data_IF_368187131908
#
_entry.id   IF_368187131908
#
_cell.length_a   1.000
_cell.length_b   1.000
_cell.length_c   1.000
_cell.angle_alpha   90.00
_cell.angle_beta   90.00
_cell.angle_gamma   90.00
#
_symmetry.space_group_name_H-M   'P 1'
#
loop_
_entity.id
_entity.type
_entity.pdbx_description
1 polymer ?
#
# COMPACT_ATOMS: atom_id res chain seq x y z
N UNK A 1 31.01 -35.10 24.97
CA UNK A 1 30.62 -33.36 24.57
C UNK A 1 30.03 -33.11 23.54
N UNK A 2 29.67 -33.77 22.72
CA UNK A 2 28.82 -34.14 21.45
C UNK A 2 27.36 -34.33 21.57
N UNK A 3 26.71 -35.24 22.67
CA UNK A 3 25.29 -35.23 23.00
C UNK A 3 24.77 -34.08 23.19
N UNK A 4 24.84 -33.38 24.31
CA UNK A 4 24.21 -32.18 24.95
C UNK A 4 24.45 -31.02 24.19
N UNK A 5 25.51 -31.06 23.36
CA UNK A 5 25.27 -30.02 21.80
C UNK A 5 24.30 -30.65 20.45
N UNK A 6 24.39 -31.69 20.71
CA UNK A 6 23.13 -32.30 19.33
C UNK A 6 21.76 -31.84 19.83
N UNK A 7 21.21 -32.71 21.38
CA UNK A 7 20.57 -31.96 21.92
C UNK A 7 19.77 -30.64 21.62
N UNK A 8 20.97 -29.46 22.23
CA UNK A 8 20.50 -28.01 21.96
C UNK A 8 20.32 -27.57 20.46
N UNK A 9 20.86 -28.40 19.42
CA UNK A 9 20.77 -28.09 18.14
C UNK A 9 19.57 -28.60 17.76
N UNK A 10 18.99 -29.47 18.28
CA UNK A 10 17.63 -30.30 18.44
C UNK A 10 16.39 -29.41 18.34
N UNK A 11 16.86 -28.80 19.34
CA UNK A 11 15.60 -27.90 20.21
C UNK A 11 15.77 -26.50 19.33
N UNK A 12 16.94 -25.94 19.14
CA UNK A 12 16.88 -25.04 18.37
C UNK A 12 15.91 -25.05 17.19
N UNK A 13 16.05 -26.03 16.37
CA UNK A 13 15.46 -26.60 14.87
C UNK A 13 13.82 -26.40 14.97
N UNK A 14 13.45 -27.25 16.15
CA UNK A 14 12.10 -27.00 16.11
C UNK A 14 11.67 -25.90 17.29
N UNK A 15 12.28 -25.10 17.76
CA UNK A 15 11.58 -23.66 18.15
C UNK A 15 11.43 -22.70 16.97
N UNK A 16 12.32 -23.15 16.16
CA UNK A 16 12.62 -22.20 14.70
C UNK A 16 11.02 -22.36 13.78
N UNK A 17 10.21 -23.64 13.39
CA UNK A 17 9.39 -23.91 12.91
C UNK A 17 8.34 -23.17 13.38
N UNK A 18 7.98 -22.70 15.03
CA UNK A 18 6.84 -22.12 15.17
C UNK A 18 7.35 -20.58 14.75
N UNK A 19 8.03 -20.04 14.32
CA UNK A 19 7.83 -18.78 13.85
C UNK A 19 7.54 -18.67 12.30
N UNK A 20 6.57 -19.54 11.98
CA UNK A 20 5.93 -19.70 10.43
C UNK A 20 4.51 -19.61 11.08
N UNK A 21 3.73 -18.95 11.70
CA UNK A 21 2.41 -18.56 12.39
C UNK A 21 2.47 -17.44 11.57
N UNK A 22 1.63 -16.76 10.80
CA UNK A 22 1.06 -16.12 9.71
C UNK A 22 1.32 -14.76 10.73
N UNK A 23 1.85 -13.51 10.52
CA UNK A 23 1.32 -12.19 11.00
C UNK A 23 -0.17 -12.77 10.35
N UNK A 24 -1.46 -12.59 10.79
CA UNK A 24 -2.14 -11.91 10.50
C UNK A 24 -2.34 -10.44 10.90
N UNK A 25 -2.03 -9.97 9.70
CA UNK A 25 -2.07 -8.78 9.00
C UNK A 25 -3.23 -8.47 9.07
N UNK A 26 -4.12 -7.72 10.16
CA UNK A 26 -5.68 -7.06 9.74
C UNK A 26 -5.21 -6.75 8.94
N UNK A 27 -6.31 -7.33 7.51
CA UNK A 27 -6.72 -7.19 6.41
C UNK A 27 -8.06 -5.71 7.14
N UNK A 28 -7.82 -4.86 6.14
CA UNK A 28 -8.92 -4.03 7.05
C UNK A 28 -8.33 -2.96 8.63
N UNK A 29 -7.41 -2.56 8.11
CA UNK A 29 -7.35 -1.60 8.83
C UNK A 29 -7.90 0.05 8.16
N UNK A 30 -9.03 0.21 8.85
CA UNK A 30 -9.98 1.45 8.11
C UNK A 30 -9.33 2.73 7.62
N UNK A 31 -7.78 3.02 8.10
CA UNK A 31 -7.12 3.90 7.98
C UNK A 31 -6.49 3.74 6.97
N UNK A 32 -6.02 1.94 6.27
CA UNK A 32 -5.44 2.34 4.98
C UNK A 32 -6.08 2.33 3.47
N UNK A 33 -7.64 2.17 3.55
CA UNK A 33 -8.22 2.55 2.68
C UNK A 33 -8.31 3.94 2.02
N UNK A 34 -8.37 5.05 3.59
CA UNK A 34 -8.66 6.21 3.22
C UNK A 34 -7.10 7.03 2.82
N UNK A 35 -5.93 5.96 3.34
CA UNK A 35 -4.27 5.88 3.06
C UNK A 35 -4.32 5.97 1.26
N UNK A 36 -4.85 4.65 0.74
CA UNK A 36 -4.99 4.37 -0.69
C UNK A 36 -6.18 5.58 -0.84
N UNK A 37 -6.44 5.84 -1.04
CA UNK A 37 -7.69 6.75 -1.46
C UNK A 37 -6.96 8.00 -1.68
N UNK A 38 -6.20 8.51 -0.64
CA UNK A 38 -5.06 10.08 -0.74
C UNK A 38 -4.40 9.70 -1.92
N UNK A 39 -3.37 8.37 -1.23
CA UNK A 39 -2.57 8.57 -2.89
C UNK A 39 -2.72 7.97 -4.01
N UNK A 40 -4.24 7.56 -4.26
CA UNK A 40 -4.74 7.37 -5.64
C UNK A 40 -5.21 8.76 -6.33
N UNK A 41 -5.27 10.01 -5.31
CA UNK A 41 -5.91 10.95 -6.04
C UNK A 41 -4.73 11.65 -5.86
N UNK A 42 -3.70 11.80 -5.47
CA UNK A 42 -2.42 12.61 -5.54
C UNK A 42 -1.58 11.91 -6.87
N UNK A 43 -1.72 10.42 -6.74
CA UNK A 43 -0.82 10.00 -7.80
C UNK A 43 -1.47 10.27 -9.16
N UNK A 44 -2.85 10.25 -9.26
CA UNK A 44 -3.85 10.76 -10.67
C UNK A 44 -3.56 12.17 -10.46
N UNK A 45 -3.58 13.04 -9.55
CA UNK A 45 -3.63 14.69 -10.33
C UNK A 45 -2.29 14.92 -10.37
N UNK A 46 -1.26 14.22 -10.14
CA UNK A 46 0.04 14.40 -10.44
C UNK A 46 0.12 14.04 -12.14
N UNK A 47 -0.19 12.98 -11.97
CA UNK A 47 -0.11 12.39 -13.98
C UNK A 47 -0.75 13.03 -14.48
N UNK A 48 -2.21 13.44 -14.18
CA UNK A 48 -2.74 14.52 -15.11
C UNK A 48 -2.18 15.77 -15.02
N UNK A 49 -1.56 16.27 -14.41
CA UNK A 49 -0.91 17.71 -14.33
C UNK A 49 0.34 17.51 -15.38
N UNK A 50 0.96 16.76 -15.38
CA UNK A 50 2.38 16.31 -16.25
C UNK A 50 1.63 15.67 -17.35
N UNK A 51 0.68 15.07 -18.19
CA UNK A 51 0.76 15.21 -19.42
C UNK A 51 -0.22 16.24 -19.75
N UNK A 52 -1.52 16.88 -19.07
CA UNK A 52 -2.22 17.63 -19.74
C UNK A 52 -1.86 19.10 -19.77
N UNK A 53 -1.22 19.28 -18.29
CA UNK A 53 -1.34 20.33 -18.14
C UNK A 53 -0.26 21.40 -18.17
N UNK A 54 0.93 20.58 -18.43
CA UNK A 54 2.06 21.05 -18.74
C UNK A 54 1.98 21.95 -20.13
N UNK A 55 1.47 21.23 -21.40
CA UNK A 55 1.05 21.34 -22.59
C UNK A 55 -0.33 22.63 -22.65
N UNK A 56 -0.93 22.50 -21.81
CA UNK A 56 -2.61 22.99 -21.88
C UNK A 56 -2.36 24.80 -21.36
N UNK A 57 -3.17 25.49 -21.97
CA UNK A 57 -3.20 26.84 -21.84
C UNK A 57 -4.15 27.14 -20.74
N UNK A 58 -5.10 26.41 -19.82
CA UNK A 58 -6.06 26.54 -19.19
C UNK A 58 -5.83 26.91 -17.63
N UNK A 59 -5.74 27.82 -17.75
CA UNK A 59 -5.59 28.04 -16.19
C UNK A 59 -6.50 27.38 -14.59
N UNK A 60 -7.41 26.42 -15.21
CA UNK A 60 -7.70 25.64 -13.99
C UNK A 60 -7.43 24.49 -13.93
N UNK A 61 -6.89 24.03 -14.64
CA UNK A 61 -6.24 22.46 -15.58
C UNK A 61 -6.14 21.69 -13.87
N UNK A 62 -5.20 21.95 -13.23
CA UNK A 62 -4.53 21.52 -12.15
C UNK A 62 -5.69 21.16 -11.33
N UNK A 63 -6.84 22.44 -11.37
CA UNK A 63 -7.94 22.17 -10.15
C UNK A 63 -8.88 21.11 -10.53
N UNK A 64 -9.06 21.01 -12.58
CA UNK A 64 -9.93 20.16 -13.23
C UNK A 64 -9.02 18.24 -12.61
N UNK A 65 -7.88 18.51 -12.75
CA UNK A 65 -7.19 17.44 -12.63
C UNK A 65 -7.56 16.54 -11.04
N UNK A 66 -7.18 17.43 -9.95
CA UNK A 66 -7.93 17.07 -8.53
C UNK A 66 -9.75 16.52 -8.24
N UNK A 67 -10.15 17.23 -9.57
CA UNK A 67 -11.72 16.39 -9.59
C UNK A 67 -11.62 15.46 -10.28
N UNK A 68 -11.11 15.27 -11.27
CA UNK A 68 -11.13 13.67 -12.42
C UNK A 68 -10.62 13.00 -11.52
N UNK A 69 -9.32 12.92 -10.85
CA UNK A 69 -8.64 12.23 -9.89
C UNK A 69 -9.40 11.97 -8.14
N UNK A 70 -10.34 12.75 -8.18
CA UNK A 70 -11.06 12.43 -7.00
C UNK A 70 -12.18 11.29 -7.23
N UNK A 71 -12.52 12.03 -8.41
CA UNK A 71 -13.82 10.83 -9.10
C UNK A 71 -13.19 9.51 -9.24
N UNK A 72 -12.00 9.34 -10.07
CA UNK A 72 -11.76 8.16 -10.51
C UNK A 72 -11.66 7.35 -9.29
N UNK A 73 -11.05 7.58 -8.00
CA UNK A 73 -10.23 6.91 -6.85
C UNK A 73 -12.05 6.53 -6.24
N UNK A 74 -12.61 7.67 -6.36
CA UNK A 74 -13.98 7.34 -5.58
C UNK A 74 -14.76 5.80 -6.40
N UNK A 75 -15.17 5.77 -7.95
CA UNK A 75 -15.45 5.09 -8.66
C UNK A 75 -14.49 3.48 -8.10
N UNK A 76 -13.62 3.51 -8.23
CA UNK A 76 -12.64 2.32 -8.04
C UNK A 76 -12.67 1.78 -6.96
N UNK A 77 -13.14 2.51 -5.67
CA UNK A 77 -13.13 2.31 -4.13
C UNK A 77 -14.84 1.03 -4.37
N UNK A 78 -15.62 1.62 -5.17
CA UNK A 78 -16.92 1.32 -5.25
C UNK A 78 -17.36 -0.23 -6.08
N UNK A 79 -16.56 -0.42 -6.53
CA UNK A 79 -17.00 -1.82 -7.16
C UNK A 79 -16.21 -2.73 -6.90
#
# INVERSE_FOLDING_TARGET
MNDLSSWLIAVFLVLFSVMVSAADIPSEVEGTQDLDQLSCVDEATQNCIDNACLTSDDIDCEDNCGKLAQQKCQDANNE
#
